data_IF_770167666236
#
_entry.id   IF_770167666236
#
_cell.length_a   1.000
_cell.length_b   1.000
_cell.length_c   1.000
_cell.angle_alpha   90.00
_cell.angle_beta   90.00
_cell.angle_gamma   90.00
#
_symmetry.space_group_name_H-M   'P 1'
#
loop_
_entity.id
_entity.type
_entity.pdbx_description
1 polymer ?
#
# COMPACT_ATOMS: atom_id res chain seq x y z
N UNK A 1 20.41 -5.91 20.82
CA UNK A 1 18.92 -5.95 21.22
C UNK A 1 18.53 -5.52 19.35
N UNK A 2 18.52 -6.47 18.64
CA UNK A 2 18.15 -8.00 18.23
C UNK A 2 18.62 -7.57 16.94
N UNK A 3 19.45 -8.40 16.54
CA UNK A 3 19.48 -8.29 14.46
C UNK A 3 18.55 -9.68 14.13
N UNK A 4 17.91 -10.31 15.62
CA UNK A 4 16.93 -11.29 15.25
C UNK A 4 16.11 -11.12 14.65
N UNK A 5 15.29 -10.22 14.85
CA UNK A 5 14.23 -9.31 14.86
C UNK A 5 13.77 -9.06 13.33
N UNK A 6 14.23 -8.70 13.02
CA UNK A 6 14.71 -7.75 11.45
C UNK A 6 14.59 -8.89 10.34
N UNK A 7 15.18 -10.25 10.77
CA UNK A 7 15.36 -10.96 9.37
C UNK A 7 13.73 -11.62 9.39
N UNK A 8 13.09 -11.93 10.47
CA UNK A 8 11.75 -12.81 10.63
C UNK A 8 11.10 -11.90 9.83
N UNK A 9 11.13 -10.41 10.51
CA UNK A 9 9.69 -9.14 9.74
C UNK A 9 10.12 -9.33 8.03
N UNK A 10 11.34 -9.11 7.47
CA UNK A 10 11.78 -9.29 6.17
C UNK A 10 11.04 -10.62 5.06
N UNK A 11 11.18 -11.75 5.75
CA UNK A 11 10.65 -12.87 5.54
C UNK A 11 8.91 -13.25 5.52
N UNK A 12 7.81 -12.83 6.37
CA UNK A 12 6.48 -12.61 5.86
C UNK A 12 6.41 -11.68 5.08
N UNK A 13 6.45 -10.66 5.12
CA UNK A 13 6.69 -9.31 4.23
C UNK A 13 7.02 -9.61 2.57
N UNK A 14 8.13 -10.15 2.44
CA UNK A 14 8.26 -10.19 1.02
C UNK A 14 7.45 -11.89 0.73
N UNK A 15 6.86 -12.37 1.33
CA UNK A 15 6.35 -13.77 1.05
C UNK A 15 4.59 -13.15 0.79
N UNK A 16 4.44 -11.99 1.84
CA UNK A 16 2.96 -11.61 1.52
C UNK A 16 2.86 -10.39 0.40
N UNK A 17 1.70 -10.07 -0.19
CA UNK A 17 2.01 -8.95 -1.21
C UNK A 17 0.90 -7.60 -0.40
N UNK A 18 1.23 -6.57 -0.80
CA UNK A 18 0.30 -5.24 -0.42
C UNK A 18 -0.95 -5.39 0.06
N UNK A 19 -1.86 -5.79 -0.60
CA UNK A 19 -3.39 -5.59 -0.01
C UNK A 19 -3.49 -6.90 1.48
N UNK A 20 -3.12 -8.11 1.64
CA UNK A 20 -3.02 -9.13 2.67
C UNK A 20 -2.22 -8.38 3.82
N UNK A 21 -1.08 -7.49 3.51
CA UNK A 21 -0.57 -6.70 5.07
C UNK A 21 -1.13 -5.73 5.25
N UNK A 22 -1.63 -4.95 4.03
CA UNK A 22 -2.53 -3.55 4.93
C UNK A 22 -3.91 -4.10 5.48
N UNK A 23 -4.79 -5.12 5.22
CA UNK A 23 -5.74 -5.49 5.13
C UNK A 23 -5.95 -6.11 6.59
N UNK A 24 -4.71 -7.09 6.71
CA UNK A 24 -4.33 -7.84 8.02
C UNK A 24 -3.77 -6.96 9.20
N UNK A 25 -2.94 -5.78 8.98
CA UNK A 25 -2.92 -4.50 10.06
C UNK A 25 -4.27 -4.14 10.50
N UNK A 26 -5.37 -4.25 9.59
CA UNK A 26 -6.40 -3.30 9.99
C UNK A 26 -7.31 -4.35 10.55
N UNK A 27 -7.52 -6.19 10.46
CA UNK A 27 -7.51 -6.89 11.66
C UNK A 27 -7.56 -6.82 12.32
N UNK A 28 -5.89 -6.48 12.67
CA UNK A 28 -5.20 -6.48 14.26
C UNK A 28 -6.04 -5.18 15.03
N UNK A 29 -5.82 -3.66 14.28
CA UNK A 29 -6.77 -2.70 15.14
C UNK A 29 -8.39 -3.11 15.28
N UNK A 30 -8.47 -3.83 14.56
CA UNK A 30 -10.23 -4.02 15.19
C UNK A 30 -10.29 -4.97 15.98
N UNK A 31 -9.23 -5.94 16.31
CA UNK A 31 -9.16 -6.91 17.32
C UNK A 31 -10.24 -8.31 16.90
N UNK A 32 -9.56 -8.24 15.37
CA UNK A 32 -10.43 -9.71 15.10
C UNK A 32 -9.54 -10.94 15.60
N UNK A 33 -8.56 -11.17 16.34
CA UNK A 33 -8.14 -12.35 16.44
C UNK A 33 -8.08 -12.50 17.91
N UNK A 34 -9.05 -13.77 18.03
CA UNK A 34 -8.49 -14.38 19.12
C UNK A 34 -8.26 -15.65 19.29
N UNK A 35 -8.00 -16.39 20.71
CA UNK A 35 -7.47 -17.54 21.38
C UNK A 35 -6.21 -17.65 20.72
N UNK A 36 -5.32 -16.57 20.90
CA UNK A 36 -3.69 -16.19 20.36
C UNK A 36 -3.12 -17.08 21.14
N UNK A 37 -2.03 -17.82 20.70
CA UNK A 37 -1.34 -19.02 21.15
C UNK A 37 -0.06 -19.35 20.63
N UNK A 38 0.97 -18.72 21.82
CA UNK A 38 2.55 -18.81 21.01
C UNK A 38 2.86 -20.42 21.36
N UNK A 39 2.71 -21.05 20.57
CA UNK A 39 3.38 -22.80 20.05
C UNK A 39 5.06 -22.76 20.58
N UNK A 40 5.69 -21.97 19.70
CA UNK A 40 7.27 -21.67 19.63
C UNK A 40 7.54 -20.68 19.29
N UNK A 41 8.49 -20.35 19.57
CA UNK A 41 9.32 -18.62 19.20
C UNK A 41 8.89 -18.53 17.67
N UNK A 42 8.61 -19.36 16.99
CA UNK A 42 8.39 -19.24 15.87
C UNK A 42 7.36 -19.46 15.22
N UNK A 43 6.62 -20.24 15.93
CA UNK A 43 4.79 -20.72 15.31
C UNK A 43 3.44 -19.53 16.36
N UNK A 44 2.64 -19.64 15.90
CA UNK A 44 1.52 -19.21 16.56
C UNK A 44 0.13 -19.68 15.92
N UNK A 45 -0.01 -19.88 16.74
CA UNK A 45 -1.97 -20.03 16.56
C UNK A 45 -2.87 -19.23 16.81
N UNK A 46 -4.38 -19.05 16.68
CA UNK A 46 -5.62 -18.17 16.78
C UNK A 46 -6.14 -18.33 16.08
N UNK A 47 -7.46 -17.72 16.22
CA UNK A 47 -8.93 -18.21 15.39
C UNK A 47 -8.71 -16.02 14.87
N UNK A 48 -9.17 -16.20 13.56
CA UNK A 48 -9.37 -14.67 13.00
C UNK A 48 -10.79 -14.32 12.86
N UNK A 49 -11.58 -13.99 13.06
CA UNK A 49 -12.79 -13.39 12.69
C UNK A 49 -12.71 -12.31 11.39
N UNK A 50 -13.63 -13.07 10.38
CA UNK A 50 -13.35 -12.92 9.03
C UNK A 50 -14.87 -12.44 8.37
N UNK A 51 -15.38 -12.55 7.21
CA UNK A 51 -16.32 -12.63 6.53
C UNK A 51 -17.64 -13.14 7.26
N UNK A 52 -17.02 -14.47 7.13
CA UNK A 52 -18.07 -15.75 7.11
C UNK A 52 -18.12 -15.80 9.04
N UNK A 53 -19.33 -16.35 9.56
CA UNK A 53 -19.64 -16.37 11.02
C UNK A 53 -19.21 -17.26 11.78
N UNK A 54 -17.73 -18.37 11.24
CA UNK A 54 -17.01 -19.31 12.08
C UNK A 54 -15.65 -18.30 11.80
N UNK A 55 -15.40 -18.17 12.88
CA UNK A 55 -13.90 -17.82 12.49
C UNK A 55 -12.94 -18.67 11.87
N UNK A 56 -11.71 -18.05 11.42
CA UNK A 56 -10.86 -18.64 10.09
C UNK A 56 -9.78 -19.30 11.52
N UNK A 57 -9.59 -20.69 11.42
CA UNK A 57 -8.34 -21.19 12.16
C UNK A 57 -6.92 -20.53 11.32
N UNK A 58 -6.22 -20.02 12.37
CA UNK A 58 -4.20 -20.00 11.67
C UNK A 58 -3.63 -20.44 12.58
N UNK A 59 -2.62 -21.31 11.71
CA UNK A 59 -1.42 -21.56 12.14
C UNK A 59 0.03 -20.91 11.21
N UNK A 60 0.56 -20.11 12.00
CA UNK A 60 1.61 -19.07 11.15
C UNK A 60 3.04 -19.71 11.54
N UNK A 61 4.14 -19.71 10.66
CA UNK A 61 5.19 -20.12 11.04
C UNK A 61 5.96 -18.85 10.02
N UNK A 62 6.83 -18.10 11.38
CA UNK A 62 7.03 -16.69 10.93
C UNK A 62 8.83 -16.76 10.20
N UNK A 63 9.22 -18.27 10.38
CA UNK A 63 10.14 -18.63 9.56
C UNK A 63 10.30 -19.06 8.46
N UNK A 64 9.37 -19.59 8.20
CA UNK A 64 8.54 -20.81 6.78
C UNK A 64 7.54 -20.26 6.57
N UNK A 65 6.84 -18.63 6.15
CA UNK A 65 5.92 -18.20 5.88
C UNK A 65 4.82 -18.98 4.70
N UNK A 66 5.54 -19.91 3.65
CA UNK A 66 4.58 -20.83 2.77
C UNK A 66 4.56 -22.09 3.58
N UNK A 67 4.78 -22.43 5.00
CA UNK A 67 3.92 -23.74 5.75
C UNK A 67 3.03 -23.11 6.04
N UNK A 68 2.85 -21.98 6.81
CA UNK A 68 1.92 -21.36 7.17
C UNK A 68 0.30 -21.97 6.80
N UNK A 69 -0.78 -21.85 7.06
CA UNK A 69 -2.06 -22.37 7.34
C UNK A 69 -2.99 -21.79 7.70
N UNK A 70 -4.09 -21.02 6.38
CA UNK A 70 -5.40 -20.67 7.16
C UNK A 70 -6.64 -21.54 6.25
N UNK A 71 -7.48 -21.72 7.21
CA UNK A 71 -8.72 -22.37 6.25
C UNK A 71 -9.39 -21.60 5.23
N UNK A 72 -9.45 -20.01 5.51
CA UNK A 72 -9.85 -19.09 4.36
C UNK A 72 -9.55 -19.35 2.74
N UNK A 73 -10.54 -19.19 1.93
CA UNK A 73 -10.37 -19.56 0.34
C UNK A 73 -9.28 -18.73 -0.36
N UNK A 74 -8.75 -17.55 0.10
CA UNK A 74 -7.39 -16.74 -0.34
C UNK A 74 -6.38 -17.54 0.16
N UNK A 75 -6.18 -18.35 1.25
CA UNK A 75 -4.82 -18.90 1.80
C UNK A 75 -4.46 -20.43 0.73
N UNK A 76 -5.48 -20.77 -0.23
CA UNK A 76 -5.56 -21.53 -0.90
C UNK A 76 -3.76 -21.94 -2.03
N UNK A 77 -3.06 -22.64 -2.33
CA UNK A 77 -1.82 -22.36 -2.65
C UNK A 77 -0.66 -22.16 -1.94
N UNK A 78 -0.46 -21.48 -0.72
CA UNK A 78 0.42 -21.10 0.27
C UNK A 78 0.42 -19.77 0.14
N UNK A 79 -0.61 -18.93 0.15
CA UNK A 79 -0.61 -17.44 -0.43
C UNK A 79 -0.45 -16.94 1.21
N UNK A 80 0.17 -16.08 1.64
CA UNK A 80 -0.25 -15.09 2.59
C UNK A 80 -0.93 -14.37 2.66
N UNK A 81 -2.04 -14.59 3.40
CA UNK A 81 -3.54 -14.13 4.00
C UNK A 81 -3.82 -12.96 4.73
N UNK A 82 -4.64 -11.94 4.72
CA UNK A 82 -4.91 -10.79 6.36
C UNK A 82 -4.86 -11.68 7.15
N UNK A 83 -5.60 -12.76 7.42
CA UNK A 83 -5.80 -13.57 8.60
C UNK A 83 -4.35 -14.07 9.23
N UNK A 84 -3.29 -14.31 8.11
CA UNK A 84 -1.92 -14.67 9.09
C UNK A 84 -1.36 -13.45 9.34
N UNK A 85 -1.41 -12.34 8.66
CA UNK A 85 -1.13 -10.90 8.91
C UNK A 85 -1.19 -10.53 10.52
N UNK A 86 -2.90 -10.48 10.48
CA UNK A 86 -3.40 -10.38 11.74
C UNK A 86 -2.63 -10.97 13.03
N UNK A 87 -2.51 -12.12 12.90
CA UNK A 87 -1.88 -13.24 13.91
C UNK A 87 -0.03 -12.83 14.06
N UNK A 88 -0.14 -12.26 12.89
CA UNK A 88 1.43 -11.60 12.67
C UNK A 88 1.72 -10.33 13.91
N UNK A 89 1.11 -9.69 13.19
CA UNK A 89 0.66 -8.01 14.24
C UNK A 89 0.56 -8.18 15.12
N UNK A 90 -0.82 -9.14 16.00
CA UNK A 90 -0.51 -9.66 17.07
C UNK A 90 0.50 -10.43 18.23
N UNK A 91 1.41 -11.49 17.10
CA UNK A 91 2.68 -11.66 17.81
C UNK A 91 3.59 -10.88 18.29
N UNK A 92 3.59 -9.51 17.24
CA UNK A 92 4.59 -8.80 16.96
C UNK A 92 3.96 -6.89 17.13
N UNK A 93 3.51 -6.63 18.16
CA UNK A 93 2.95 -5.06 18.09
C UNK A 93 4.12 -4.20 18.06
N UNK A 94 5.57 -4.64 18.44
CA UNK A 94 6.30 -3.41 18.34
C UNK A 94 6.66 -3.47 16.05
N UNK A 95 6.58 -4.49 15.54
CA UNK A 95 6.34 -4.00 14.03
C UNK A 95 5.26 -4.15 13.60
N UNK A 96 3.86 -3.93 14.09
CA UNK A 96 2.88 -3.20 14.02
C UNK A 96 2.28 -1.81 14.03
N UNK A 97 3.48 -1.47 15.51
CA UNK A 97 3.28 0.18 15.15
C UNK A 97 5.02 0.76 14.21
N UNK A 98 5.70 -0.14 13.93
CA UNK A 98 6.50 0.27 12.99
C UNK A 98 6.51 0.28 11.78
N UNK A 99 4.89 -0.16 11.39
CA UNK A 99 4.11 -0.28 10.09
C UNK A 99 3.71 0.65 10.08
N UNK A 100 2.68 1.45 11.26
CA UNK A 100 1.69 2.26 11.48
C UNK A 100 2.19 3.10 11.03
N UNK A 101 3.84 3.53 11.28
CA UNK A 101 4.39 5.13 11.06
C UNK A 101 5.07 5.03 9.49
N UNK A 102 5.34 3.50 8.81
CA UNK A 102 5.35 4.14 7.11
C UNK A 102 4.31 3.92 6.28
N UNK A 103 3.08 3.44 7.12
CA UNK A 103 1.74 4.21 6.65
C UNK A 103 1.42 5.37 6.56
N UNK A 104 1.66 6.07 8.08
CA UNK A 104 1.62 7.22 7.92
C UNK A 104 2.57 8.57 7.30
N UNK A 105 3.63 8.22 6.99
CA UNK A 105 4.63 8.65 6.19
C UNK A 105 4.58 8.84 4.61
N UNK A 106 3.87 7.36 4.07
CA UNK A 106 3.59 7.20 3.14
C UNK A 106 2.12 7.95 2.76
N UNK A 107 1.48 8.24 3.60
CA UNK A 107 0.41 8.90 3.05
C UNK A 107 0.80 10.79 3.65
N UNK A 108 1.41 11.31 4.32
CA UNK A 108 1.67 12.46 4.30
C UNK A 108 2.60 12.89 2.88
N UNK A 109 3.30 12.33 2.76
CA UNK A 109 3.99 12.11 1.40
C UNK A 109 3.57 11.83 -0.10
N UNK A 110 2.27 11.27 -0.14
CA UNK A 110 1.36 11.83 -1.01
C UNK A 110 0.07 12.97 -0.60
N UNK A 111 -0.35 13.03 0.20
CA UNK A 111 -0.70 14.36 0.49
C UNK A 111 0.17 15.51 0.08
N UNK A 112 1.41 15.40 0.77
CA UNK A 112 2.31 16.82 0.20
C UNK A 112 2.82 16.66 -1.43
N UNK A 113 2.60 15.51 -1.93
CA UNK A 113 2.18 15.75 -3.70
C UNK A 113 1.49 16.15 -4.43
N UNK A 114 0.37 16.02 -4.00
CA UNK A 114 -0.93 16.39 -4.05
C UNK A 114 -0.91 17.79 -4.14
N UNK A 115 -0.60 18.24 -2.99
CA UNK A 115 -0.62 19.40 -2.78
C UNK A 115 0.27 20.47 -3.76
N UNK A 116 1.74 19.75 -4.17
CA UNK A 116 2.54 20.69 -4.29
C UNK A 116 2.25 20.60 -5.96
N UNK A 117 1.04 19.36 -6.70
CA UNK A 117 0.79 19.61 -7.93
C UNK A 117 -0.49 20.57 -8.09
N UNK A 118 -1.07 20.76 -6.66
CA UNK A 118 -2.22 21.54 -7.03
C UNK A 118 -1.77 23.38 -7.02
N UNK A 119 -0.98 23.51 -5.95
CA UNK A 119 -0.03 25.05 -6.35
C UNK A 119 0.48 24.79 -7.99
N UNK A 120 0.89 23.70 -8.27
CA UNK A 120 1.64 24.32 -9.73
C UNK A 120 1.01 24.36 -10.68
N UNK A 121 -0.71 23.60 -10.93
CA UNK A 121 -1.52 23.67 -11.63
C UNK A 121 -2.28 25.21 -11.46
N UNK A 122 -2.41 25.80 -10.06
CA UNK A 122 -2.61 27.48 -10.31
C UNK A 122 -1.60 28.15 -10.34
N UNK A 123 -0.80 27.76 -10.40
CA UNK A 123 0.58 28.52 -11.28
C UNK A 123 0.58 29.08 -12.38
N UNK A 124 0.54 27.61 -12.87
CA UNK A 124 -0.17 27.35 -14.56
C UNK A 124 -0.87 28.19 -15.00
N UNK A 125 -2.11 27.92 -14.29
CA UNK A 125 -3.67 28.48 -14.69
C UNK A 125 -3.42 30.47 -14.70
N UNK A 126 -2.42 30.72 -13.38
CA UNK A 126 -2.59 31.98 -13.47
C UNK A 126 -1.39 32.36 -14.26
N UNK A 127 -0.64 32.05 -14.98
CA UNK A 127 0.86 32.37 -15.74
C UNK A 127 -0.15 32.66 -16.67
N UNK A 128 -1.13 31.52 -17.43
CA UNK A 128 -1.59 31.49 -18.97
C UNK A 128 -2.79 32.75 -18.55
N UNK A 129 -3.44 32.99 -17.62
CA UNK A 129 -4.31 33.90 -17.72
C UNK A 129 -3.48 35.19 -18.00
N UNK A 130 -2.55 35.52 -17.51
CA UNK A 130 -2.49 36.95 -17.33
C UNK A 130 -1.03 37.05 -18.08
N UNK A 131 -0.77 36.27 -19.75
CA UNK A 131 -0.31 36.18 -20.54
C UNK A 131 -0.69 37.47 -21.89
N UNK A 132 -0.47 38.00 -22.69
CA UNK A 132 -0.99 38.94 -23.69
C UNK A 132 -1.11 37.85 -25.00
N UNK A 133 -1.92 38.28 -25.56
CA UNK A 133 -2.37 37.36 -26.70
C UNK A 133 -1.63 37.22 -28.00
N UNK A 134 -0.42 37.54 -27.89
CA UNK A 134 0.35 37.68 -28.56
C UNK A 134 1.60 36.63 -28.29
N UNK A 135 1.68 36.67 -26.77
CA UNK A 135 2.61 35.47 -25.76
C UNK A 135 2.12 34.18 -25.98
N UNK A 136 0.33 34.08 -25.86
CA UNK A 136 -0.27 33.09 -25.82
C UNK A 136 -0.03 32.35 -26.76
N UNK A 137 -0.28 33.11 -28.22
CA UNK A 137 0.63 32.08 -29.72
C UNK A 137 1.60 32.05 -29.67
N UNK A 138 2.27 32.16 -29.27
CA UNK A 138 4.30 32.30 -29.69
C UNK A 138 4.04 30.74 -28.21
N UNK A 139 3.55 30.92 -27.44
CA UNK A 139 3.66 29.57 -26.55
C UNK A 139 3.03 28.25 -27.20
N UNK A 140 1.88 28.53 -27.58
CA UNK A 140 1.03 27.70 -28.45
C UNK A 140 1.91 27.13 -29.37
N UNK A 141 2.25 27.52 -30.78
CA UNK A 141 3.15 27.34 -31.71
C UNK A 141 4.30 26.56 -30.95
N UNK A 142 5.29 27.09 -29.98
CA UNK A 142 6.04 26.78 -29.59
C UNK A 142 5.91 25.13 -29.05
N UNK A 143 4.50 25.04 -27.91
CA UNK A 143 4.37 23.93 -27.33
C UNK A 143 4.07 22.94 -28.95
N UNK A 144 3.12 23.46 -29.60
CA UNK A 144 3.25 22.22 -30.90
C UNK A 144 4.04 21.72 -31.42
N UNK A 145 5.08 22.62 -31.97
CA UNK A 145 5.95 22.63 -32.49
C UNK A 145 6.92 21.67 -32.18
N UNK A 146 7.58 22.23 -31.01
CA UNK A 146 9.21 21.50 -30.13
C UNK A 146 8.75 20.52 -29.13
N UNK A 147 7.01 20.50 -29.00
CA UNK A 147 6.81 19.16 -28.22
C UNK A 147 6.67 17.70 -28.64
N UNK A 148 6.01 17.06 -28.12
CA UNK A 148 5.68 15.54 -28.35
C UNK A 148 4.69 15.52 -29.62
N UNK A 149 5.05 14.66 -30.94
CA UNK A 149 4.25 14.67 -31.94
C UNK A 149 2.33 14.61 -31.77
N UNK A 150 2.40 13.78 -30.51
CA UNK A 150 0.63 13.61 -29.91
C UNK A 150 0.19 14.93 -29.52
N UNK A 151 1.01 15.86 -29.45
CA UNK A 151 0.25 17.23 -29.16
C UNK A 151 -0.39 17.71 -30.10
N UNK A 152 0.60 17.82 -31.04
CA UNK A 152 0.19 18.43 -32.40
C UNK A 152 -0.75 17.52 -33.26
N UNK A 153 -1.22 16.46 -33.12
CA UNK A 153 -2.15 15.70 -33.55
C UNK A 153 -3.56 15.87 -32.86
N UNK A 154 -3.55 15.65 -31.64
CA UNK A 154 -4.53 16.38 -30.77
C UNK A 154 -4.87 17.75 -31.38
N UNK A 155 -4.23 18.39 -31.67
CA UNK A 155 -4.24 20.28 -31.97
C UNK A 155 -5.48 20.08 -33.54
N UNK A 156 -4.71 18.98 -34.56
CA UNK A 156 -5.31 18.95 -35.49
C UNK A 156 -6.53 18.45 -35.65
N UNK A 157 -7.03 17.54 -34.96
CA UNK A 157 -7.99 16.38 -34.59
C UNK A 157 -9.18 17.58 -34.02
N UNK A 158 -8.47 18.37 -33.03
CA UNK A 158 -9.81 19.12 -32.42
C UNK A 158 -10.14 20.31 -33.05
N UNK A 159 -9.02 20.97 -33.76
CA UNK A 159 -9.16 22.30 -34.12
C UNK A 159 -9.25 22.59 -35.87
N UNK A 160 -9.24 21.59 -36.51
CA UNK A 160 -8.71 21.63 -38.26
C UNK A 160 -9.76 20.61 -38.68
#
# INVERSE_FOLDING_TARGET
RSIYNRVNFMSIFTSASGKPIYRGYDYFLNDKVSSFVKISDIEYEAFVQGSEEKPYKVHLNINKPKTSVCDCPFANGRRICKHMMAVYFTAFPDEAEDYKRQLEEYEAEEEQREQEFEELCDNVINTVQSMSKDDLKQALLQFLFEGPEWQFEIFVDEWL
#
